data_IF_571100378279
#
_entry.id   IF_571100378279
#
_cell.length_a   1.000
_cell.length_b   1.000
_cell.length_c   1.000
_cell.angle_alpha   90.00
_cell.angle_beta   90.00
_cell.angle_gamma   90.00
#
_symmetry.space_group_name_H-M   'P 1'
#
loop_
_entity.id
_entity.type
_entity.pdbx_description
1 polymer ?
#
# COMPACT_ATOMS: atom_id res chain seq x y z
N UNK A 1 -0.02 3.07 18.80
CA UNK A 1 0.72 2.92 19.54
C UNK A 1 2.03 3.64 18.99
N UNK A 2 2.94 4.65 19.75
CA UNK A 2 3.87 5.23 19.66
C UNK A 2 5.27 4.66 18.31
N UNK A 3 5.06 4.36 17.50
CA UNK A 3 6.22 3.61 16.90
C UNK A 3 7.57 4.54 17.10
N UNK A 4 7.54 5.98 17.56
CA UNK A 4 8.48 7.04 17.43
C UNK A 4 8.52 7.61 18.58
N UNK A 5 7.91 7.11 19.83
CA UNK A 5 8.01 7.34 21.22
C UNK A 5 10.02 6.89 22.07
N UNK A 6 10.62 6.31 20.93
CA UNK A 6 12.02 5.96 21.70
C UNK A 6 12.80 6.65 20.71
N UNK A 7 13.97 7.08 20.83
CA UNK A 7 14.73 7.46 20.41
C UNK A 7 15.37 6.85 19.77
N UNK A 8 15.21 6.26 18.66
CA UNK A 8 15.47 5.59 17.56
C UNK A 8 15.42 6.03 16.34
N UNK A 9 16.13 6.23 15.34
CA UNK A 9 16.75 7.05 14.14
C UNK A 9 16.17 6.36 13.21
N UNK A 10 14.73 6.37 12.40
CA UNK A 10 14.32 5.60 11.35
C UNK A 10 14.82 6.82 10.24
N UNK A 11 15.64 5.73 9.09
CA UNK A 11 15.49 6.54 7.72
C UNK A 11 14.27 6.48 7.39
N UNK A 12 13.78 7.76 7.03
CA UNK A 12 12.55 8.06 5.69
C UNK A 12 12.85 8.48 4.79
N UNK A 13 12.23 8.08 3.84
CA UNK A 13 12.10 8.57 2.37
C UNK A 13 10.69 8.26 2.07
N UNK A 14 10.17 9.67 1.37
CA UNK A 14 8.77 9.58 0.80
C UNK A 14 8.97 10.57 -0.40
N UNK A 15 7.69 10.08 -1.28
CA UNK A 15 7.45 11.02 -1.68
C UNK A 15 5.89 11.24 -2.05
N UNK A 16 5.96 12.48 -1.43
CA UNK A 16 4.73 13.24 -1.90
C UNK A 16 3.68 13.22 -2.82
N UNK A 17 4.34 13.35 -4.47
CA UNK A 17 3.77 13.14 -5.36
C UNK A 17 2.71 11.83 -5.72
N UNK A 18 3.03 10.75 -5.17
CA UNK A 18 2.13 9.91 -5.33
C UNK A 18 2.04 9.31 -3.48
N UNK A 19 2.25 9.96 -2.45
CA UNK A 19 1.63 9.53 -1.24
C UNK A 19 2.45 8.29 -0.65
N UNK A 20 3.27 8.12 -1.22
CA UNK A 20 4.74 7.11 -0.69
C UNK A 20 5.55 7.22 0.53
N UNK A 21 5.84 6.60 1.01
CA UNK A 21 7.02 6.45 2.17
C UNK A 21 7.67 5.19 2.30
N UNK A 22 9.05 5.12 1.99
CA UNK A 22 9.70 3.70 2.86
C UNK A 22 10.22 4.52 4.52
N UNK A 23 10.19 3.36 5.40
CA UNK A 23 10.63 3.53 6.61
C UNK A 23 11.61 2.33 7.10
N UNK A 24 12.67 2.64 6.76
CA UNK A 24 13.66 2.06 7.02
C UNK A 24 13.84 2.21 9.15
N UNK A 25 13.26 0.77 9.42
CA UNK A 25 13.99 0.74 11.05
C UNK A 25 15.73 0.43 11.23
N UNK A 26 16.35 0.65 12.09
CA UNK A 26 17.73 0.87 12.63
C UNK A 26 17.37 -0.83 13.09
N UNK A 27 19.14 -1.37 12.66
CA UNK A 27 19.01 -2.78 12.71
C UNK A 27 19.02 -2.99 14.63
N UNK A 28 18.89 -2.36 15.20
CA UNK A 28 18.66 -2.96 17.14
C UNK A 28 17.27 -2.71 17.35
N UNK A 29 16.20 -1.86 16.02
CA UNK A 29 14.49 -1.24 16.79
C UNK A 29 13.66 -2.31 16.29
N UNK A 30 14.10 -3.78 15.69
CA UNK A 30 13.07 -4.47 15.62
C UNK A 30 12.50 -4.92 17.33
N UNK A 31 11.18 -4.80 17.37
CA UNK A 31 10.58 -4.70 18.63
C UNK A 31 10.51 -5.71 18.75
N UNK A 32 10.64 -6.43 20.47
CA UNK A 32 10.15 -7.95 20.74
C UNK A 32 8.38 -7.52 20.87
N UNK A 33 7.67 -7.90 19.65
CA UNK A 33 6.27 -7.74 19.95
C UNK A 33 5.88 -9.62 20.71
N UNK A 34 4.71 -9.04 21.62
CA UNK A 34 3.95 -9.91 21.75
C UNK A 34 3.01 -10.02 20.55
N UNK A 35 3.02 -10.76 19.39
CA UNK A 35 2.32 -11.49 18.61
C UNK A 35 2.06 -12.76 18.94
N UNK A 36 1.07 -13.35 18.81
CA UNK A 36 0.57 -14.84 18.89
C UNK A 36 0.67 -15.20 17.35
N UNK A 37 2.13 -15.38 16.93
CA UNK A 37 3.04 -15.24 15.57
C UNK A 37 4.29 -14.93 15.85
N UNK A 38 5.64 -15.80 15.70
CA UNK A 38 7.03 -15.13 15.70
C UNK A 38 7.03 -14.09 14.91
N UNK A 39 6.80 -12.90 14.67
CA UNK A 39 7.42 -11.76 13.79
C UNK A 39 8.96 -12.02 13.40
N UNK A 40 9.30 -12.83 12.39
CA UNK A 40 9.99 -12.75 11.45
C UNK A 40 10.37 -11.47 10.39
N UNK A 41 10.64 -10.51 10.37
CA UNK A 41 11.13 -9.70 9.29
C UNK A 41 10.63 -11.05 7.57
N UNK A 42 9.60 -10.53 7.45
CA UNK A 42 9.16 -11.89 6.36
C UNK A 42 9.59 -10.84 5.05
N UNK A 43 11.29 -11.06 4.09
CA UNK A 43 11.88 -10.83 3.53
C UNK A 43 10.75 -11.11 2.37
N UNK A 44 9.79 -10.20 2.00
CA UNK A 44 9.07 -10.16 0.48
C UNK A 44 10.44 -9.75 -0.34
N UNK A 45 10.23 -10.77 -1.08
CA UNK A 45 10.64 -10.56 -2.45
C UNK A 45 10.65 -9.95 -3.18
N UNK A 46 11.56 -9.03 -4.13
CA UNK A 46 10.90 -8.05 -4.87
C UNK A 46 10.05 -8.09 -5.82
N UNK A 47 10.02 -9.41 -6.62
CA UNK A 47 9.69 -10.40 -7.60
C UNK A 47 7.90 -10.37 -6.75
N UNK A 48 7.52 -10.17 -5.75
CA UNK A 48 6.46 -9.89 -5.79
C UNK A 48 5.31 -8.47 -5.63
N UNK A 49 6.54 -7.45 -5.83
CA UNK A 49 5.89 -6.79 -6.41
C UNK A 49 5.81 -6.46 -8.01
N UNK A 50 4.32 -6.17 -7.78
CA UNK A 50 4.16 -5.97 -9.52
C UNK A 50 4.84 -5.18 -10.19
N UNK A 51 5.28 -5.55 -11.18
CA UNK A 51 5.97 -4.36 -12.12
C UNK A 51 5.11 -3.40 -13.01
N UNK A 52 5.74 -1.80 -13.61
CA UNK A 52 4.24 -1.71 -14.64
C UNK A 52 3.80 -2.51 -15.77
N UNK A 53 4.78 -3.51 -16.61
CA UNK A 53 4.21 -4.51 -17.10
C UNK A 53 3.04 -5.06 -17.10
N UNK A 54 3.41 -5.64 -15.62
CA UNK A 54 2.21 -6.42 -15.03
C UNK A 54 0.73 -5.83 -14.72
N UNK A 55 1.41 -4.84 -14.33
CA UNK A 55 0.06 -3.85 -13.80
C UNK A 55 -1.07 -3.77 -14.80
N UNK A 56 -0.32 -3.22 -16.28
CA UNK A 56 -0.42 -3.43 -17.91
C UNK A 56 -1.76 -4.17 -18.05
N UNK A 57 -1.39 -5.85 -17.56
CA UNK A 57 -1.71 -6.41 -17.61
C UNK A 57 -3.37 -6.76 -17.27
N UNK A 58 -3.04 -6.17 -15.74
CA UNK A 58 -4.88 -6.21 -15.07
C UNK A 58 -6.09 -5.07 -15.84
N UNK A 59 -7.27 -5.95 -15.47
CA UNK A 59 -8.31 -5.29 -16.22
C UNK A 59 -9.26 -4.90 -14.63
N UNK A 60 -10.10 -4.05 -15.31
CA UNK A 60 -11.59 -3.50 -14.26
C UNK A 60 -12.13 -4.64 -14.07
N UNK A 61 -13.13 -5.12 -12.72
CA UNK A 61 -13.56 -5.95 -13.07
C UNK A 61 -12.60 -7.25 -12.29
N UNK A 62 -11.01 -7.03 -11.93
CA UNK A 62 -10.22 -8.21 -11.22
C UNK A 62 -10.51 -7.91 -9.72
N UNK A 63 -10.56 -8.98 -9.07
CA UNK A 63 -9.92 -9.42 -7.44
C UNK A 63 -9.12 -7.82 -7.07
N UNK A 64 -9.35 -7.54 -5.68
CA UNK A 64 -8.03 -7.48 -5.05
C UNK A 64 -8.73 -7.56 -3.67
N UNK A 65 -7.45 -7.64 -2.97
CA UNK A 65 -7.16 -7.81 -1.36
C UNK A 65 -6.48 -7.32 -0.99
N UNK A 66 -7.34 -6.07 0.39
CA UNK A 66 -6.45 -5.50 1.24
C UNK A 66 -6.35 -6.01 2.54
N UNK A 67 -4.93 -5.74 3.07
CA UNK A 67 -5.00 -6.15 4.33
C UNK A 67 -4.78 -5.59 5.59
N UNK A 68 -5.91 -4.47 6.18
CA UNK A 68 -5.16 -3.31 6.61
C UNK A 68 -5.86 -3.49 8.44
N UNK A 69 -5.94 -2.52 9.06
CA UNK A 69 -6.14 -2.05 10.41
C UNK A 69 -7.26 -1.47 10.41
N UNK A 70 -8.66 -1.44 10.29
CA UNK A 70 -9.50 -0.47 10.48
C UNK A 70 -9.45 0.44 12.21
N UNK A 71 -9.28 1.45 12.12
CA UNK A 71 -9.56 2.29 13.31
C UNK A 71 -10.82 2.08 14.19
N UNK A 72 -11.89 1.40 13.69
CA UNK A 72 -13.26 0.73 14.47
C UNK A 72 -13.50 0.17 15.79
N UNK A 73 -12.28 -0.67 15.92
CA UNK A 73 -11.79 -1.84 16.88
C UNK A 73 -11.26 -1.53 18.24
N UNK A 74 -11.40 -1.67 19.36
CA UNK A 74 -10.14 -1.54 20.30
C UNK A 74 -8.90 -2.60 19.75
N UNK A 75 -7.81 -1.76 19.31
CA UNK A 75 -6.23 -2.87 18.79
C UNK A 75 -6.73 -4.16 18.64
N UNK A 76 -7.42 -4.14 17.28
CA UNK A 76 -7.04 -5.67 16.49
C UNK A 76 -6.12 -6.17 16.37
N UNK A 77 -5.42 -7.48 17.17
CA UNK A 77 -4.50 -7.81 16.76
C UNK A 77 -4.08 -8.37 15.69
N UNK A 78 -4.94 -8.64 14.39
CA UNK A 78 -4.96 -8.82 13.36
C UNK A 78 -5.87 -7.79 12.23
N UNK A 79 -5.05 -7.93 11.13
CA UNK A 79 -5.34 -7.02 10.07
C UNK A 79 -6.58 -8.29 9.73
N UNK A 80 -7.76 -6.80 9.08
CA UNK A 80 -8.78 -7.28 8.36
C UNK A 80 -8.99 -7.26 6.73
N UNK A 81 -9.18 -8.57 6.43
CA UNK A 81 -8.92 -8.91 4.78
C UNK A 81 -9.98 -8.66 4.31
N UNK A 82 -10.39 -7.22 3.47
CA UNK A 82 -11.23 -6.28 2.71
C UNK A 82 -10.62 -7.57 1.32
N UNK A 83 -11.61 -7.55 1.05
CA UNK A 83 -11.91 -7.53 -1.07
C UNK A 83 -12.50 -7.13 -1.69
N UNK A 84 -12.62 -6.57 -2.81
CA UNK A 84 -13.05 -5.94 -3.63
C UNK A 84 -12.65 -5.90 -5.07
N UNK A 85 -12.91 -5.00 -6.42
CA UNK A 85 -12.89 -4.90 -7.40
C UNK A 85 -12.25 -4.25 -8.31
N UNK A 86 -11.34 -3.91 -8.88
CA UNK A 86 -10.57 -3.18 -9.85
C UNK A 86 -11.49 -2.18 -10.51
N UNK A 87 -11.62 -0.72 -10.23
CA UNK A 87 -12.68 0.02 -10.97
C UNK A 87 -12.21 1.35 -11.47
N UNK A 88 -10.90 1.25 -11.88
CA UNK A 88 -10.60 2.11 -13.36
C UNK A 88 -9.28 1.11 -13.78
N UNK A 89 -9.16 1.67 -15.07
CA UNK A 89 -7.89 1.01 -15.73
C UNK A 89 -6.95 1.23 -15.41
N UNK A 90 -5.93 0.32 -14.23
CA UNK A 90 -4.70 0.27 -13.94
C UNK A 90 -3.56 1.20 -15.05
N UNK A 91 -3.87 1.29 -16.25
CA UNK A 91 -2.48 1.54 -17.46
C UNK A 91 -2.57 3.23 -16.90
N UNK A 92 -3.52 3.59 -16.68
CA UNK A 92 -3.32 5.37 -16.59
C UNK A 92 -4.36 5.38 -14.51
N UNK A 93 -3.38 6.92 -14.53
CA UNK A 93 -3.69 7.76 -13.40
C UNK A 93 -5.29 8.00 -13.05
N UNK A 94 -5.87 7.32 -12.02
CA UNK A 94 -6.82 7.65 -11.46
C UNK A 94 -7.79 9.29 -11.38
N UNK A 95 -8.56 9.31 -12.08
CA UNK A 95 -9.31 10.36 -11.72
C UNK A 95 -10.52 10.07 -11.06
N UNK A 96 -11.32 11.24 -9.93
CA UNK A 96 -12.36 11.14 -9.37
C UNK A 96 -13.03 12.24 -9.10
N UNK A 97 -14.10 12.86 -9.60
CA UNK A 97 -14.93 13.99 -9.65
C UNK A 97 -13.63 14.90 -10.37
N UNK A 98 -13.55 15.87 -9.41
CA UNK A 98 -12.41 16.76 -9.79
C UNK A 98 -10.76 16.33 -8.94
N UNK A 99 -10.44 15.32 -8.18
CA UNK A 99 -9.66 14.38 -7.59
C UNK A 99 -8.82 13.71 -8.87
N UNK A 100 -7.57 14.52 -9.19
CA UNK A 100 -6.55 13.44 -9.54
C UNK A 100 -5.89 13.38 -8.77
N UNK A 101 -5.79 11.30 -8.90
CA UNK A 101 -5.10 10.85 -7.63
C UNK A 101 -3.95 10.18 -8.05
N UNK A 102 -2.84 10.90 -9.09
CA UNK A 102 -1.45 10.47 -9.76
C UNK A 102 -1.61 9.24 -9.90
N UNK A 103 -0.58 8.31 -9.45
CA UNK A 103 -0.54 6.84 -10.02
C UNK A 103 -1.32 6.13 -8.93
N UNK A 104 -2.53 6.25 -8.71
CA UNK A 104 -3.35 5.57 -7.95
C UNK A 104 -4.11 4.85 -9.03
N UNK A 105 -4.80 3.63 -8.88
CA UNK A 105 -5.93 3.08 -9.38
C UNK A 105 -7.17 3.11 -7.99
N UNK A 106 -8.53 3.27 -8.94
CA UNK A 106 -9.31 2.98 -8.30
C UNK A 106 -10.16 1.92 -7.71
N UNK A 107 -10.67 1.52 -6.77
CA UNK A 107 -10.69 -0.07 -6.50
C UNK A 107 -12.49 0.15 -5.61
N UNK A 108 -13.45 -0.34 -5.62
CA UNK A 108 -15.06 -0.96 -4.79
C UNK A 108 -14.26 -1.82 -3.90
N UNK A 109 -13.63 -0.97 -2.72
CA UNK A 109 -13.71 -1.67 -1.87
C UNK A 109 -13.39 -1.11 -0.54
N UNK A 110 -13.88 -1.47 1.16
CA UNK A 110 -13.98 -0.36 1.53
C UNK A 110 -12.34 -0.32 2.42
N UNK A 111 -12.18 0.81 2.28
CA UNK A 111 -10.92 1.38 3.09
C UNK A 111 -11.01 2.39 4.23
N UNK A 112 -11.28 1.72 5.62
CA UNK A 112 -11.57 3.17 6.65
C UNK A 112 -10.03 3.78 6.88
N UNK A 113 -10.44 4.63 8.22
CA UNK A 113 -9.36 4.95 8.85
C UNK A 113 -8.81 4.33 9.41
N UNK A 114 -7.15 4.29 9.70
CA UNK A 114 -6.07 3.52 9.76
C UNK A 114 -5.94 2.13 8.74
N UNK A 115 -6.22 1.84 7.75
CA UNK A 115 -6.61 1.26 7.07
C UNK A 115 -5.08 1.58 5.73
N UNK A 116 -5.13 3.05 5.56
CA UNK A 116 -3.89 3.61 4.95
C UNK A 116 -2.48 2.72 5.09
N UNK A 117 -1.42 2.96 4.00
CA UNK A 117 -0.60 1.84 3.65
C UNK A 117 -0.65 0.37 4.11
N UNK A 118 -1.55 -0.09 4.10
CA UNK A 118 -2.29 -1.54 3.68
C UNK A 118 -1.39 -2.16 2.56
N UNK A 119 -1.03 -3.31 2.42
CA UNK A 119 -0.62 -4.07 0.74
C UNK A 119 -1.89 -4.25 0.13
N UNK A 120 -1.63 -3.95 -1.09
CA UNK A 120 -2.99 -4.19 -2.30
C UNK A 120 -2.41 -5.61 -2.36
N UNK A 121 -3.39 -6.62 -2.60
CA UNK A 121 -2.91 -8.20 -2.93
C UNK A 121 -3.91 -7.89 -4.57
N UNK A 122 -3.17 -9.02 -5.67
CA UNK A 122 -3.80 -9.72 -6.75
C UNK A 122 -3.68 -10.78 -7.07
N UNK A 123 -4.65 -11.65 -6.99
CA UNK A 123 -4.12 -13.37 -7.66
C UNK A 123 -4.56 -13.64 -8.64
N UNK A 124 -4.96 -12.08 -9.70
CA UNK A 124 -5.35 -12.89 -11.06
C UNK A 124 -4.16 -13.95 -11.69
N UNK A 125 -5.24 -14.40 -12.39
CA UNK A 125 -4.11 -15.42 -13.40
C UNK A 125 -3.32 -14.94 -14.16
N UNK A 126 -3.13 -13.57 -14.75
CA UNK A 126 -2.45 -13.00 -15.57
C UNK A 126 -1.20 -12.87 -15.03
N UNK A 127 -1.26 -12.39 -14.18
CA UNK A 127 -0.10 -12.24 -12.94
C UNK A 127 1.04 -13.80 -12.42
N UNK A 128 0.16 -14.59 -12.94
CA UNK A 128 0.46 -16.20 -12.44
C UNK A 128 0.81 -16.60 -11.10
N UNK A 129 0.71 -15.75 -10.19
CA UNK A 129 0.99 -15.86 -8.71
C UNK A 129 0.33 -15.16 -8.13
N UNK A 130 -0.19 -14.59 -6.65
CA UNK A 130 -0.39 -13.39 -5.99
C UNK A 130 0.93 -12.63 -5.43
N UNK A 131 0.47 -11.29 -6.14
CA UNK A 131 1.36 -10.34 -5.78
C UNK A 131 0.79 -9.05 -5.26
N UNK A 132 1.67 -8.26 -4.53
CA UNK A 132 1.45 -7.13 -4.29
C UNK A 132 1.71 -6.06 -5.33
N UNK A 133 0.29 -5.51 -6.01
CA UNK A 133 -0.51 -4.48 -7.03
C UNK A 133 -0.17 -3.17 -6.57
N UNK A 134 0.00 -2.36 -4.91
CA UNK A 134 -0.36 -1.53 -4.61
C UNK A 134 -0.54 -1.27 -3.50
N UNK A 135 -0.19 -0.12 -2.98
CA UNK A 135 -0.37 0.42 -1.55
C UNK A 135 -1.56 1.14 -1.17
N UNK A 136 -2.49 0.90 -0.11
CA UNK A 136 -3.74 1.23 -0.20
C UNK A 136 -3.80 2.28 0.26
N UNK A 137 -4.04 3.46 0.08
CA UNK A 137 -4.70 4.90 -0.27
C UNK A 137 -5.51 5.81 0.54
N UNK A 138 -6.34 4.83 0.70
CA UNK A 138 -7.67 5.06 1.19
C UNK A 138 -8.84 5.21 0.42
N UNK A 139 -10.02 5.70 1.34
CA UNK A 139 -10.97 6.13 0.45
C UNK A 139 -10.71 7.11 -0.13
N UNK A 140 -11.56 7.36 -1.28
CA UNK A 140 -11.68 8.36 -1.99
C UNK A 140 -13.17 9.83 -1.26
N UNK A 141 -12.29 11.02 -0.73
CA UNK A 141 -13.37 11.77 -0.12
C UNK A 141 -13.85 13.06 -1.53
N UNK A 142 -14.98 13.03 -1.77
CA UNK A 142 -15.31 14.02 -2.37
C UNK A 142 -15.79 15.09 -1.61
N UNK A 143 -15.28 16.44 -1.84
CA UNK A 143 -16.07 17.43 -0.98
C UNK A 143 -17.48 17.62 -1.04
N UNK A 144 -18.02 17.48 -1.72
CA UNK A 144 -19.41 17.32 -1.74
C UNK A 144 -20.23 16.52 -1.20
N UNK A 145 -19.56 15.57 -1.02
CA UNK A 145 -20.07 13.73 -0.24
C UNK A 145 -19.03 12.87 0.04
N UNK A 146 -19.51 12.56 1.32
CA UNK A 146 -19.44 11.92 1.76
C UNK A 146 -19.10 9.95 0.90
N UNK A 147 -18.65 10.20 0.33
CA UNK A 147 -18.56 8.94 -0.17
C UNK A 147 -18.00 7.57 0.82
N UNK A 148 -19.59 7.16 1.73
CA UNK A 148 -18.52 6.16 2.54
C UNK A 148 -18.33 5.22 2.46
N UNK A 149 -16.59 5.56 2.51
CA UNK A 149 -15.98 4.02 1.92
C UNK A 149 -16.11 2.92 1.01
N UNK A 150 -16.75 3.14 -0.62
CA UNK A 150 -17.14 2.35 -0.90
C UNK A 150 -15.89 2.39 -1.95
N UNK A 151 -15.77 3.65 -2.81
CA UNK A 151 -14.59 3.72 -3.57
C UNK A 151 -13.11 4.09 -2.71
N UNK A 152 -12.70 2.88 -2.57
CA UNK A 152 -11.07 3.69 -2.56
C UNK A 152 -9.89 3.24 -3.62
N UNK A 153 -8.49 3.66 -3.11
CA UNK A 153 -7.52 3.89 -4.17
C UNK A 153 -6.36 3.45 -3.13
N UNK A 154 -5.70 2.74 -4.32
CA UNK A 154 -4.43 2.43 -3.67
C UNK A 154 -3.72 2.58 -5.08
N UNK A 155 -2.48 3.26 -4.63
CA UNK A 155 -0.88 3.67 -5.44
C UNK A 155 -0.47 1.99 -6.07
N UNK A 156 -0.28 2.50 -7.38
CA UNK A 156 0.56 1.71 -7.68
C UNK A 156 1.71 1.39 -7.72
N UNK A 157 2.23 -0.22 -7.36
CA UNK A 157 3.15 -0.97 -6.86
C UNK A 157 4.69 -0.53 -7.56
N UNK A 158 4.26 -0.16 -9.10
CA UNK A 158 5.42 0.18 -10.12
C UNK A 158 6.07 1.95 -9.24
N UNK A 159 5.10 2.78 -8.80
CA UNK A 159 5.63 3.88 -7.73
C UNK A 159 6.46 3.36 -6.94
N UNK A 160 5.88 2.50 -6.25
CA UNK A 160 6.90 2.09 -4.91
C UNK A 160 7.77 1.15 -4.98
N UNK A 161 8.27 0.74 -6.40
CA UNK A 161 9.63 0.09 -7.05
C UNK A 161 10.40 1.35 -7.21
N UNK A 162 9.73 2.41 -8.07
CA UNK A 162 11.08 3.44 -8.67
C UNK A 162 11.22 4.53 -6.74
N UNK A 163 10.52 4.11 -6.15
CA UNK A 163 11.17 5.29 -4.77
C UNK A 163 11.75 4.38 -3.90
N UNK A 164 11.99 2.53 -3.88
CA UNK A 164 12.76 2.03 -3.44
C UNK A 164 14.27 2.10 -4.32
N UNK A 165 13.75 2.12 -5.68
CA UNK A 165 15.74 2.34 -6.37
C UNK A 165 16.25 3.73 -6.33
N UNK A 166 15.04 4.36 -5.76
CA UNK A 166 15.64 6.14 -5.77
C UNK A 166 16.55 5.62 -4.40
N UNK A 167 15.93 5.38 -2.83
CA UNK A 167 16.37 4.98 -1.92
C UNK A 167 17.82 4.03 -2.07
N UNK A 168 17.60 3.08 -2.71
CA UNK A 168 18.94 2.28 -3.11
C UNK A 168 19.67 2.61 -3.73
N UNK A 169 20.02 4.01 -4.97
CA UNK A 169 20.94 4.60 -5.37
C UNK A 169 21.43 5.73 -4.16
N UNK A 170 20.17 6.60 -3.33
CA UNK A 170 20.72 7.12 -2.69
C UNK A 170 21.79 6.93 -1.56
N UNK A 171 21.40 5.84 -1.20
CA UNK A 171 22.22 4.78 -0.45
C UNK A 171 23.91 4.42 -0.69
N UNK A 172 23.57 3.77 -1.81
CA UNK A 172 25.09 3.47 -2.93
C UNK A 172 26.16 4.79 -3.07
N UNK A 173 25.54 6.26 -3.04
CA UNK A 173 26.19 7.17 -3.40
C UNK A 173 26.78 7.58 -1.57
N UNK A 174 26.39 7.09 -0.75
CA UNK A 174 26.97 7.36 0.44
C UNK A 174 28.15 6.37 0.85
N UNK A 175 28.48 5.64 0.46
CA UNK A 175 28.94 4.45 0.89
C UNK A 175 30.48 4.46 0.23
#
# INVERSE_FOLDING_TARGET
MDLFARGVEYQLASDPSTDLAVISPPPSSLPTPIIAGRPRLNFLESDLLATKSELDLLMPGEEVFIAGYPGITVASERPVLDTGIISSDPRYPASFGRAELGDSVLCQSFSWEGMSGAPVLSFSEVLGRGKLIGINAGHVRDSTYNAGGVISHFVRSSALIELLERVNRDRALLQ
#
